data_IF_254869587027
#
_entry.id   IF_254869587027
#
_cell.length_a   1.000
_cell.length_b   1.000
_cell.length_c   1.000
_cell.angle_alpha   90.00
_cell.angle_beta   90.00
_cell.angle_gamma   90.00
#
_symmetry.space_group_name_H-M   'P 1'
#
loop_
_entity.id
_entity.type
_entity.pdbx_description
1 polymer ?
#
# COMPACT_ATOMS: atom_id res chain seq x y z
N UNK A 1 -29.98 -18.54 -6.86
CA UNK A 1 -28.51 -17.96 -6.53
C UNK A 1 -28.73 -17.85 -4.63
N UNK A 2 -27.56 -18.51 -4.78
CA UNK A 2 -26.78 -19.00 -3.32
C UNK A 2 -26.04 -17.91 -2.77
N UNK A 3 -27.28 -17.09 -1.70
CA UNK A 3 -26.08 -16.41 -0.96
C UNK A 3 -25.47 -17.31 0.06
N UNK A 4 -23.89 -17.51 -0.24
CA UNK A 4 -23.18 -18.01 0.50
C UNK A 4 -22.80 -17.65 2.17
N UNK A 5 -23.63 -17.96 3.20
CA UNK A 5 -23.13 -17.00 4.39
C UNK A 5 -22.04 -17.04 4.61
N UNK A 6 -21.13 -15.92 4.77
CA UNK A 6 -19.92 -15.45 5.24
C UNK A 6 -20.04 -16.54 6.66
N UNK A 7 -19.14 -17.30 6.95
CA UNK A 7 -19.34 -17.80 8.10
C UNK A 7 -18.57 -17.43 9.07
N UNK A 8 -19.55 -16.33 10.11
CA UNK A 8 -18.64 -15.77 11.32
C UNK A 8 -18.06 -16.69 12.36
N UNK A 9 -16.63 -16.99 11.90
CA UNK A 9 -15.60 -17.43 12.55
C UNK A 9 -15.62 -17.22 14.45
N UNK A 10 -16.26 -18.26 15.01
CA UNK A 10 -16.32 -17.69 16.82
C UNK A 10 -15.28 -16.44 17.05
N UNK A 11 -15.82 -15.42 17.07
CA UNK A 11 -14.61 -14.57 18.00
C UNK A 11 -13.89 -15.12 19.34
N UNK A 12 -12.93 -15.90 18.99
CA UNK A 12 -11.92 -15.91 20.28
C UNK A 12 -11.76 -14.71 21.01
N UNK A 13 -12.80 -14.88 22.36
CA UNK A 13 -12.79 -13.54 23.17
C UNK A 13 -10.80 -12.78 23.32
N UNK A 14 -10.17 -12.67 22.86
CA UNK A 14 -8.85 -12.25 22.99
C UNK A 14 -8.41 -11.31 22.30
N UNK A 15 -9.12 -10.94 21.22
CA UNK A 15 -8.60 -9.52 20.56
C UNK A 15 -9.21 -7.99 21.42
N UNK A 16 -8.25 -7.94 21.82
CA UNK A 16 -8.59 -6.11 22.24
C UNK A 16 -9.15 -4.98 21.95
N UNK A 17 -9.04 -5.41 20.55
CA UNK A 17 -9.95 -4.40 19.25
C UNK A 17 -10.79 -5.14 19.30
N UNK A 18 -11.85 -3.76 18.98
CA UNK A 18 -13.33 -3.96 18.70
C UNK A 18 -13.54 -4.44 17.45
N UNK A 19 -14.45 -5.44 16.60
CA UNK A 19 -14.74 -5.62 15.75
C UNK A 19 -15.18 -4.78 14.83
N UNK A 20 -15.09 -3.74 13.90
CA UNK A 20 -15.75 -3.30 12.60
C UNK A 20 -15.97 -3.47 11.59
N UNK A 21 -17.68 -3.41 11.44
CA UNK A 21 -18.39 -3.69 10.17
C UNK A 21 -18.58 -2.72 9.38
N UNK A 22 -18.66 -2.76 8.41
CA UNK A 22 -18.69 -1.83 7.34
C UNK A 22 -20.21 -1.99 6.45
N UNK A 23 -20.97 -1.29 5.59
CA UNK A 23 -21.75 -1.84 4.67
C UNK A 23 -21.27 -1.67 3.42
N UNK A 24 -21.05 -1.09 3.43
CA UNK A 24 -20.15 0.13 1.90
C UNK A 24 -18.96 -0.17 1.33
N UNK A 25 -17.79 -0.60 2.53
CA UNK A 25 -16.79 -0.61 2.49
C UNK A 25 -15.86 -0.46 3.69
N UNK A 26 -14.61 -0.95 3.80
CA UNK A 26 -13.36 -0.75 4.95
C UNK A 26 -12.47 -0.39 4.39
N UNK A 27 -11.82 0.15 5.42
CA UNK A 27 -10.20 0.74 5.20
C UNK A 27 -9.35 0.87 6.50
N UNK A 28 -8.19 -0.28 6.29
CA UNK A 28 -7.25 -0.10 7.75
C UNK A 28 -5.88 0.05 7.29
N UNK A 29 -5.32 0.49 8.55
CA UNK A 29 -4.14 1.65 8.30
C UNK A 29 -3.11 1.44 9.74
N UNK A 30 -2.34 1.68 9.87
CA UNK A 30 -1.45 2.31 11.16
C UNK A 30 -1.62 3.33 11.58
N UNK A 31 -2.42 4.72 10.96
CA UNK A 31 -2.75 6.08 11.24
C UNK A 31 -4.17 6.39 10.75
N UNK A 32 -4.90 6.93 11.63
CA UNK A 32 -6.19 6.95 11.54
C UNK A 32 -6.39 8.40 10.46
N UNK A 33 -5.34 9.14 9.86
CA UNK A 33 -4.92 10.34 8.86
C UNK A 33 -5.27 8.94 7.53
N UNK A 34 -4.25 8.83 7.83
CA UNK A 34 -4.19 7.51 6.36
C UNK A 34 -5.82 6.58 5.94
N UNK A 35 -6.03 6.23 7.49
CA UNK A 35 -7.54 5.62 6.79
C UNK A 35 -8.42 6.39 6.54
N UNK A 36 -8.37 7.28 7.06
CA UNK A 36 -9.70 8.97 6.88
C UNK A 36 -9.34 9.09 5.64
N UNK A 37 -8.16 9.07 4.78
CA UNK A 37 -7.96 9.38 3.64
C UNK A 37 -8.38 8.45 2.37
N UNK A 38 -8.53 7.24 2.88
CA UNK A 38 -9.14 5.90 2.06
C UNK A 38 -10.40 6.27 1.74
N UNK A 39 -11.59 6.30 3.74
CA UNK A 39 -12.71 6.43 3.24
C UNK A 39 -12.81 7.54 3.19
N UNK A 40 -12.67 8.53 2.70
CA UNK A 40 -12.84 10.03 1.84
C UNK A 40 -12.80 9.75 0.72
N UNK A 41 -12.02 9.37 -0.20
CA UNK A 41 -12.19 8.60 -1.24
C UNK A 41 -13.31 7.31 -1.57
N UNK A 42 -13.64 6.64 -0.96
CA UNK A 42 -14.87 6.02 -0.88
C UNK A 42 -16.12 6.13 -0.91
N UNK A 43 -16.22 7.35 0.64
CA UNK A 43 -17.42 8.81 0.34
C UNK A 43 -17.68 9.59 -1.08
N UNK A 44 -16.05 9.93 -1.28
CA UNK A 44 -16.22 10.60 -2.79
C UNK A 44 -16.47 9.69 -4.53
N UNK A 45 -16.78 7.96 -3.69
CA UNK A 45 -17.44 7.44 -5.49
C UNK A 45 -16.15 6.89 -5.87
N UNK A 46 -15.06 6.77 -5.15
CA UNK A 46 -13.75 6.37 -5.98
C UNK A 46 -14.11 4.84 -4.95
N UNK A 47 -13.43 3.86 -5.73
CA UNK A 47 -12.92 2.65 -5.28
C UNK A 47 -12.17 2.36 -4.21
N UNK A 48 -11.65 0.79 -4.50
CA UNK A 48 -10.93 0.52 -2.67
C UNK A 48 -9.45 0.48 -3.54
N UNK A 49 -9.15 0.50 -5.10
CA UNK A 49 -8.01 0.72 -5.26
C UNK A 49 -7.74 2.47 -5.26
N UNK A 50 -8.30 3.52 -5.62
CA UNK A 50 -8.54 5.29 -5.04
C UNK A 50 -8.23 5.42 -3.99
N UNK A 51 -8.67 4.15 -2.70
CA UNK A 51 -9.16 4.49 -1.36
C UNK A 51 -7.34 3.74 -0.93
N UNK A 52 -7.30 2.95 -1.48
CA UNK A 52 -5.41 1.96 -1.33
C UNK A 52 -4.72 3.36 -1.35
N UNK A 53 -4.28 3.73 -1.96
CA UNK A 53 -3.37 4.63 -3.30
C UNK A 53 -3.43 5.72 -2.06
N UNK A 54 -4.88 6.30 -2.07
CA UNK A 54 -4.76 8.10 -0.87
C UNK A 54 -4.37 7.49 0.46
N UNK A 55 -4.84 6.36 0.95
CA UNK A 55 -4.16 5.90 2.37
C UNK A 55 -2.93 6.07 2.20
N UNK A 56 -1.94 5.45 0.48
CA UNK A 56 -0.56 5.32 1.07
C UNK A 56 0.13 6.19 1.42
N UNK A 57 -0.31 7.29 0.17
CA UNK A 57 0.16 8.76 -0.06
C UNK A 57 0.04 9.32 1.52
N UNK A 58 -0.82 9.05 2.10
CA UNK A 58 -1.02 9.70 3.72
C UNK A 58 -0.18 9.03 4.55
N UNK A 59 0.03 7.37 4.28
CA UNK A 59 0.84 6.77 5.50
C UNK A 59 2.20 7.31 5.28
N UNK A 60 2.78 7.65 4.10
CA UNK A 60 3.82 8.13 4.16
C UNK A 60 4.36 9.09 4.43
N UNK A 61 3.55 10.19 4.84
CA UNK A 61 3.39 11.46 5.28
C UNK A 61 3.86 11.53 6.94
N UNK A 62 2.93 10.80 7.00
CA UNK A 62 2.50 11.05 8.49
C UNK A 62 3.17 9.34 9.26
N UNK A 63 3.69 8.65 8.60
CA UNK A 63 4.29 7.18 9.25
C UNK A 63 5.80 6.89 8.62
N UNK A 64 6.46 8.11 8.14
CA UNK A 64 7.66 8.05 6.99
C UNK A 64 8.57 6.96 7.65
N UNK A 65 8.88 6.44 8.83
CA UNK A 65 9.53 5.45 9.32
C UNK A 65 8.80 3.84 8.78
N UNK A 66 7.77 4.09 8.57
CA UNK A 66 7.08 2.48 8.10
C UNK A 66 7.01 2.36 6.91
N UNK A 67 6.51 3.52 6.30
CA UNK A 67 6.09 3.61 4.67
C UNK A 67 6.60 4.84 4.05
N UNK A 68 7.08 4.84 2.97
CA UNK A 68 7.67 5.85 2.10
C UNK A 68 7.54 5.72 0.74
N UNK A 69 7.12 6.50 0.08
CA UNK A 69 7.06 6.41 -1.75
C UNK A 69 8.21 6.34 -2.44
N UNK A 70 9.33 6.52 -1.67
CA UNK A 70 10.75 6.08 -1.83
C UNK A 70 11.06 4.65 -1.40
N UNK A 71 10.22 4.31 -0.98
CA UNK A 71 10.60 2.73 -0.27
C UNK A 71 9.86 1.51 -1.22
N UNK A 72 9.40 0.86 -0.82
CA UNK A 72 8.91 -0.68 -1.07
C UNK A 72 7.60 -0.79 -0.62
N UNK A 73 6.52 -1.13 -1.67
CA UNK A 73 4.84 -1.41 -1.88
C UNK A 73 4.23 -2.63 -2.53
N UNK A 74 4.83 -3.65 -2.15
CA UNK A 74 4.01 -5.19 -2.35
C UNK A 74 2.35 -5.36 -2.48
N UNK A 75 1.95 -5.44 -3.47
CA UNK A 75 0.43 -5.23 -3.10
C UNK A 75 -0.06 -6.54 -3.96
N UNK A 76 -1.59 -7.04 -3.52
CA UNK A 76 -2.09 -7.90 -3.88
C UNK A 76 -3.47 -7.58 -4.21
N UNK A 77 -3.81 -7.38 -5.32
CA UNK A 77 -5.39 -7.12 -5.92
C UNK A 77 -6.32 -8.28 -6.09
N UNK A 78 -7.56 -7.88 -5.39
CA UNK A 78 -8.07 -8.95 -5.91
C UNK A 78 -9.41 -8.24 -6.39
N UNK A 79 -10.03 -8.39 -7.92
CA UNK A 79 -11.01 -8.11 -8.40
C UNK A 79 -12.40 -8.05 -7.61
N UNK A 80 -13.74 -8.07 -7.95
CA UNK A 80 -15.31 -8.19 -8.00
C UNK A 80 -15.47 -9.07 -9.14
N UNK A 81 -15.81 -10.64 -8.56
CA UNK A 81 -16.15 -11.31 -10.10
C UNK A 81 -14.97 -12.28 -10.20
N UNK A 82 -13.62 -11.84 -9.49
CA UNK A 82 -12.87 -12.96 -9.72
C UNK A 82 -12.62 -14.11 -8.90
N UNK A 83 -11.86 -15.03 -9.21
CA UNK A 83 -11.20 -16.02 -8.81
C UNK A 83 -9.76 -15.99 -8.13
N UNK A 84 -8.90 -15.40 -9.16
CA UNK A 84 -7.61 -15.22 -8.94
C UNK A 84 -7.32 -13.59 -7.98
N UNK A 85 -5.88 -13.86 -7.52
CA UNK A 85 -5.46 -12.54 -6.84
C UNK A 85 -4.51 -11.91 -7.92
N UNK A 86 -4.26 -10.79 -7.87
CA UNK A 86 -3.33 -10.09 -8.76
C UNK A 86 -2.04 -9.54 -7.72
N UNK A 87 -0.80 -9.90 -7.96
CA UNK A 87 0.00 -9.42 -7.34
C UNK A 87 0.49 -8.51 -8.12
N UNK A 88 1.10 -7.06 -7.95
CA UNK A 88 2.11 -5.67 -8.27
C UNK A 88 3.57 -6.32 -7.44
N UNK A 89 4.47 -6.50 -7.97
CA UNK A 89 5.48 -6.23 -7.29
C UNK A 89 6.33 -5.11 -6.84
N UNK A 90 5.99 -4.66 -6.08
CA UNK A 90 6.68 -2.87 -5.20
C UNK A 90 7.81 -3.16 -4.65
N UNK A 91 8.17 -4.12 -4.85
CA UNK A 91 10.10 -4.37 -3.97
C UNK A 91 11.13 -3.95 -4.51
N UNK A 92 11.88 -2.92 -3.58
CA UNK A 92 12.51 -2.48 -4.70
C UNK A 92 13.41 -3.35 -5.40
N UNK A 93 14.32 -2.52 -5.92
CA UNK A 93 15.09 -3.54 -7.01
C UNK A 93 16.61 -2.94 -6.49
N UNK A 94 17.60 -4.17 -6.94
CA UNK A 94 18.98 -3.84 -6.72
C UNK A 94 19.54 -2.56 -8.31
N UNK A 95 20.13 -1.76 -8.07
CA UNK A 95 20.97 -1.15 -8.83
C UNK A 95 21.27 -1.43 -9.71
N UNK A 96 21.90 -1.54 -11.19
CA UNK A 96 22.19 -2.67 -12.23
C UNK A 96 24.16 -2.52 -11.74
N UNK A 97 24.54 -1.89 -11.32
CA UNK A 97 25.58 -1.95 -10.52
C UNK A 97 26.19 -2.88 -9.27
N UNK A 98 25.19 -2.71 -8.72
CA UNK A 98 25.28 -3.27 -7.46
C UNK A 98 24.97 -4.84 -7.74
N UNK A 99 26.15 -5.44 -8.25
CA UNK A 99 26.42 -6.75 -8.34
C UNK A 99 27.57 -7.08 -7.33
N UNK A 100 27.33 -8.96 -7.25
CA UNK A 100 28.36 -9.53 -6.19
C UNK A 100 29.64 -9.11 -6.02
N UNK A 101 30.37 -8.68 -7.39
CA UNK A 101 31.62 -8.40 -7.83
C UNK A 101 32.11 -7.03 -7.37
N UNK A 102 30.92 -6.40 -7.34
CA UNK A 102 31.38 -4.75 -7.24
C UNK A 102 31.75 -4.44 -5.66
N UNK A 103 30.89 -5.43 -4.79
CA UNK A 103 30.53 -5.36 -3.24
C UNK A 103 31.93 -6.51 -3.09
N UNK A 104 32.61 -7.17 -3.42
CA UNK A 104 33.72 -7.90 -3.39
C UNK A 104 34.89 -7.14 -3.78
N UNK A 105 34.72 -6.64 -4.76
CA UNK A 105 35.94 -5.21 -4.63
C UNK A 105 36.21 -4.39 -4.10
N UNK A 106 35.33 -4.24 -2.92
CA UNK A 106 35.19 -3.07 -2.24
C UNK A 106 35.75 -3.84 -0.81
N UNK A 107 35.83 -4.63 -0.80
CA UNK A 107 36.04 -5.59 0.49
C UNK A 107 34.31 -6.33 1.49
N UNK A 108 33.41 -6.26 0.97
CA UNK A 108 32.90 -6.21 1.25
C UNK A 108 32.14 -8.05 0.63
N UNK A 109 31.65 -8.40 2.29
CA UNK A 109 31.04 -9.79 2.03
C UNK A 109 29.80 -9.96 1.46
N UNK A 110 28.56 -9.00 1.94
CA UNK A 110 27.75 -9.12 1.54
C UNK A 110 27.19 -7.37 1.43
N UNK A 111 25.69 -7.08 1.48
CA UNK A 111 25.13 -5.94 1.43
C UNK A 111 25.60 -5.40 2.73
N UNK A 112 25.65 -4.45 2.95
CA UNK A 112 26.12 -3.63 4.11
C UNK A 112 24.18 -3.09 4.57
N UNK A 113 23.52 -3.46 5.75
CA UNK A 113 22.68 -2.90 6.50
C UNK A 113 22.14 -1.59 6.50
N UNK A 114 23.17 -0.58 6.27
CA UNK A 114 22.83 0.76 6.21
C UNK A 114 23.90 1.64 5.09
N UNK A 115 23.81 2.86 5.02
CA UNK A 115 24.50 3.76 3.85
C UNK A 115 23.66 3.14 2.61
N UNK A 116 24.48 4.13 1.91
CA UNK A 116 24.15 4.56 -0.08
C UNK A 116 24.17 2.85 -0.84
N UNK A 117 24.78 2.21 0.11
CA UNK A 117 24.77 0.15 -0.68
C UNK A 117 24.37 -0.22 -0.36
N UNK A 118 23.51 0.22 0.51
CA UNK A 118 22.42 -0.53 1.04
C UNK A 118 20.75 -0.38 0.55
N UNK A 119 20.89 0.49 -0.31
CA UNK A 119 20.10 1.88 -1.02
C UNK A 119 19.43 0.72 -2.04
N UNK A 120 18.13 0.15 -2.47
CA UNK A 120 17.72 -0.46 -3.75
C UNK A 120 16.68 0.91 -4.59
N UNK A 121 16.56 1.00 -5.57
CA UNK A 121 16.15 1.64 -6.72
C UNK A 121 14.41 1.59 -5.91
N UNK A 122 14.16 2.64 -5.74
CA UNK A 122 12.40 3.09 -5.24
C UNK A 122 11.39 2.45 -6.32
N UNK A 123 10.50 1.63 -5.79
CA UNK A 123 9.56 1.20 -6.39
C UNK A 123 7.57 1.51 -6.12
N UNK A 124 7.71 1.96 -4.50
CA UNK A 124 6.31 2.25 -3.98
C UNK A 124 5.26 2.98 -4.81
N UNK A 125 5.97 4.41 -5.32
CA UNK A 125 5.63 4.74 -6.19
C UNK A 125 4.78 4.40 -7.41
N UNK A 126 5.91 3.56 -8.42
CA UNK A 126 5.80 3.07 -9.58
C UNK A 126 4.57 2.40 -9.05
N UNK A 127 4.35 1.23 -8.19
CA UNK A 127 3.27 0.42 -7.87
C UNK A 127 1.93 0.87 -7.24
N UNK A 128 2.49 1.72 -6.95
CA UNK A 128 0.67 2.37 -6.33
C UNK A 128 0.33 3.36 -7.86
N UNK A 129 0.93 3.98 -8.84
CA UNK A 129 0.05 4.61 -9.82
C UNK A 129 0.13 3.06 -10.59
N UNK A 130 0.73 2.64 -11.00
CA UNK A 130 0.56 1.10 -11.62
C UNK A 130 -0.98 0.47 -11.41
N UNK A 131 -1.19 0.20 -9.81
CA UNK A 131 -2.55 -0.26 -9.53
C UNK A 131 -3.53 0.82 -10.04
N UNK A 132 -2.82 2.03 -9.53
CA UNK A 132 -4.69 3.44 -9.92
C UNK A 132 -4.56 3.45 -11.53
N UNK A 133 -3.66 3.21 -12.32
CA UNK A 133 -3.74 3.49 -13.95
C UNK A 133 -4.99 1.90 -14.21
N UNK A 134 -4.37 0.95 -14.05
CA UNK A 134 -5.45 -0.62 -14.33
C UNK A 134 -6.46 -0.08 -13.46
N UNK A 135 -6.96 0.22 -11.98
CA UNK A 135 -7.87 -0.42 -11.41
C UNK A 135 -8.68 0.66 -10.72
N UNK A 136 -8.24 2.14 -10.67
CA UNK A 136 -8.62 3.20 -9.99
C UNK A 136 -9.97 3.73 -11.46
N UNK A 137 -10.47 4.62 -10.81
CA UNK A 137 -11.63 5.45 -11.11
C UNK A 137 -11.35 6.87 -11.16
N UNK A 138 -10.38 7.30 -9.81
CA UNK A 138 -9.89 8.48 -10.11
C UNK A 138 -9.02 9.07 -10.27
N UNK A 139 -8.77 10.20 -11.12
CA UNK A 139 -7.73 11.12 -11.30
C UNK A 139 -6.36 10.88 -9.99
N UNK A 140 -5.65 10.58 -10.28
CA UNK A 140 -4.29 11.04 -9.42
C UNK A 140 -3.81 12.55 -8.89
N UNK A 141 -4.24 13.64 -9.69
CA UNK A 141 -4.51 14.64 -8.77
C UNK A 141 -5.39 15.17 -7.86
N UNK A 142 -6.96 14.04 -8.09
CA UNK A 142 -7.85 14.52 -7.04
C UNK A 142 -7.42 13.55 -5.67
N UNK A 143 -6.67 12.53 -5.98
CA UNK A 143 -6.02 11.81 -4.74
C UNK A 143 -4.94 12.27 -4.09
N UNK A 144 -3.91 13.27 -4.77
CA UNK A 144 -3.29 14.24 -3.87
C UNK A 144 -3.72 15.14 -3.87
N UNK A 145 -4.27 15.88 -4.12
CA UNK A 145 -5.11 17.27 -3.78
C UNK A 145 -5.88 17.08 -2.42
N UNK A 146 -6.98 16.10 -2.75
CA UNK A 146 -7.90 15.90 -1.36
C UNK A 146 -7.47 15.91 -0.49
N UNK A 147 -6.46 14.97 -0.12
CA UNK A 147 -5.21 14.53 1.45
C UNK A 147 -4.75 15.35 1.60
N UNK A 148 -3.94 16.60 0.62
CA UNK A 148 -3.38 17.14 0.95
C UNK A 148 -3.90 18.78 1.70
N UNK A 149 -4.63 18.91 1.11
CA UNK A 149 -5.43 19.99 1.39
C UNK A 149 -6.31 19.76 3.50
N UNK A 150 -6.78 18.92 3.64
CA UNK A 150 -7.45 18.20 4.41
C UNK A 150 -6.24 17.76 5.90
N UNK A 151 -4.83 18.03 5.71
CA UNK A 151 -4.29 17.45 6.62
C UNK A 151 -3.01 18.16 6.86
N UNK A 152 -2.75 19.85 6.50
CA UNK A 152 -2.45 20.91 6.23
C UNK A 152 -2.13 21.76 7.27
#
# INVERSE_FOLDING_TARGET
MSRRAYRILPTDATTFHPRWLGTHGAVAGNSNLSVNAGADMLKAGGNAFDAAVAASFVEGLVNPQMHTIGGECPLLVRLAGESRVHAVNGNMAAPGAATPEAFRARGLADIPDAGILAAGVPAAFGALITVLERWGTMPLKLIVTSNIQGYG
#
